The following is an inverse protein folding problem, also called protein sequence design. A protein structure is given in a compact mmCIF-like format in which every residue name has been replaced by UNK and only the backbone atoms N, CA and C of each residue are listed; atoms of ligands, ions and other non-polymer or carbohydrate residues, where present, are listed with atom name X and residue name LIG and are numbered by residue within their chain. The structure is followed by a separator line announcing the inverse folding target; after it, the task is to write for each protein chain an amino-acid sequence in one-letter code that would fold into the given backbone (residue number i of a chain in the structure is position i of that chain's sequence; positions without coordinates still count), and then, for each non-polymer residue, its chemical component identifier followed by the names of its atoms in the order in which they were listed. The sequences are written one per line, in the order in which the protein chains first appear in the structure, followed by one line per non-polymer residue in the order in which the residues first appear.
data_IF_345478032335
#
_entry.id   IF_345478032335
#
_cell.length_a   1.000
_cell.length_b   1.000
_cell.length_c   1.000
_cell.angle_alpha   90.00
_cell.angle_beta   90.00
_cell.angle_gamma   90.00
#
_symmetry.space_group_name_H-M   'P 1'
#
loop_
_entity.id
_entity.type
_entity.pdbx_description
1 polymer ?
#
# COMPACT_ATOMS: atom_id res chain seq x y z
N UNK A 1 47.47 -37.00 52.15
CA UNK A 1 46.11 -36.72 51.28
C UNK A 1 46.22 -35.47 51.33
N UNK A 2 46.23 -35.25 49.99
CA UNK A 2 45.83 -33.80 49.23
C UNK A 2 43.90 -33.27 49.22
N UNK A 3 43.62 -31.91 49.12
CA UNK A 3 42.80 -31.58 48.55
C UNK A 3 41.87 -31.49 49.15
N UNK A 4 40.87 -30.10 49.24
CA UNK A 4 40.73 -28.92 48.43
C UNK A 4 39.78 -27.74 48.95
N UNK A 5 40.46 -26.72 48.93
CA UNK A 5 39.95 -24.98 49.23
C UNK A 5 38.42 -25.21 48.12
N UNK A 6 37.40 -24.98 48.08
CA UNK A 6 36.05 -24.36 47.52
C UNK A 6 36.42 -22.92 46.93
N UNK A 7 36.75 -22.34 46.17
CA UNK A 7 37.26 -21.05 45.87
C UNK A 7 35.25 -20.50 45.16
N UNK A 8 34.49 -19.99 46.08
CA UNK A 8 33.15 -19.88 45.60
C UNK A 8 33.32 -18.31 44.60
N UNK A 9 33.31 -18.38 43.06
CA UNK A 9 33.99 -17.29 41.92
C UNK A 9 31.99 -16.94 42.20
N UNK A 10 31.89 -15.45 42.45
CA UNK A 10 31.00 -14.62 42.44
C UNK A 10 31.02 -13.76 40.87
N UNK A 11 29.91 -14.47 39.78
CA UNK A 11 30.13 -13.85 38.88
C UNK A 11 29.59 -12.25 39.12
N UNK A 12 29.89 -11.10 38.39
CA UNK A 12 29.53 -10.19 38.50
C UNK A 12 27.77 -9.73 37.76
N UNK A 13 26.95 -9.21 38.47
CA UNK A 13 25.86 -9.75 38.01
C UNK A 13 25.42 -7.93 37.02
N UNK A 14 26.54 -7.36 36.50
CA UNK A 14 26.30 -6.52 35.41
C UNK A 14 26.90 -7.21 33.67
N UNK A 15 27.03 -8.27 33.95
CA UNK A 15 27.21 -8.84 32.57
C UNK A 15 25.80 -9.02 32.08
N UNK A 16 25.20 -9.49 32.44
CA UNK A 16 23.14 -10.01 31.99
C UNK A 16 22.56 -8.82 31.29
N UNK A 17 22.46 -8.01 32.67
CA UNK A 17 22.64 -6.31 32.28
C UNK A 17 22.68 -5.75 31.09
N UNK A 18 24.48 -6.11 30.77
CA UNK A 18 24.66 -4.95 29.59
C UNK A 18 24.65 -6.12 28.27
N UNK A 19 24.64 -7.14 28.36
CA UNK A 19 23.86 -8.24 27.26
C UNK A 19 22.44 -7.76 26.68
N UNK A 20 21.80 -7.95 27.65
CA UNK A 20 20.17 -7.15 27.51
C UNK A 20 20.22 -6.22 26.83
N UNK A 21 21.01 -4.73 27.51
CA UNK A 21 21.08 -3.51 26.69
C UNK A 21 21.42 -3.66 25.10
N UNK A 22 22.46 -4.38 24.89
CA UNK A 22 23.57 -4.80 23.34
C UNK A 22 22.37 -5.36 22.61
N UNK A 23 21.45 -6.34 23.07
CA UNK A 23 20.54 -7.29 22.51
C UNK A 23 19.12 -5.80 22.02
N UNK A 24 18.63 -5.05 23.05
CA UNK A 24 17.89 -4.04 22.47
C UNK A 24 18.40 -2.87 21.40
N UNK A 25 19.61 -2.28 21.60
CA UNK A 25 20.39 -1.36 20.86
C UNK A 25 20.68 -2.11 19.28
N UNK A 26 20.92 -3.38 19.03
CA UNK A 26 21.10 -3.86 18.02
C UNK A 26 19.82 -4.46 17.17
N UNK A 27 18.89 -4.82 18.44
CA UNK A 27 17.19 -5.48 17.68
C UNK A 27 16.39 -4.08 16.78
N UNK A 28 16.65 -2.65 17.36
CA UNK A 28 16.24 -1.68 16.82
C UNK A 28 16.46 -1.47 15.60
N UNK A 29 18.01 -1.44 15.09
CA UNK A 29 18.64 -1.17 13.95
C UNK A 29 17.77 -1.90 12.25
N UNK A 30 16.99 -3.47 12.55
CA UNK A 30 16.60 -3.73 11.42
C UNK A 30 15.27 -3.57 11.11
N UNK A 31 14.32 -3.07 11.98
CA UNK A 31 13.15 -2.77 12.11
C UNK A 31 12.72 -1.38 11.17
N UNK A 32 13.34 -0.48 11.14
CA UNK A 32 13.24 0.85 10.45
C UNK A 32 13.40 0.52 8.94
N UNK A 33 14.29 -0.17 8.21
CA UNK A 33 14.29 -0.11 6.93
C UNK A 33 12.98 -0.63 6.59
N UNK A 34 12.40 -1.36 6.93
CA UNK A 34 10.93 -1.68 6.38
C UNK A 34 9.65 -1.19 6.64
N UNK A 35 9.64 0.06 7.08
CA UNK A 35 8.87 0.54 7.60
C UNK A 35 8.12 1.26 6.43
N UNK A 36 8.73 1.81 5.16
CA UNK A 36 7.52 2.31 4.36
C UNK A 36 7.32 1.28 3.19
N UNK A 37 5.97 2.29 2.35
CA UNK A 37 5.75 1.61 0.94
C UNK A 37 6.67 2.01 0.34
N UNK A 38 7.17 1.11 -0.57
CA UNK A 38 7.94 1.13 -2.09
C UNK A 38 7.14 0.64 -3.59
N UNK A 39 7.64 1.69 -4.28
CA UNK A 39 7.29 1.15 -5.69
C UNK A 39 7.52 -0.25 -6.23
N UNK A 40 6.74 -0.88 -6.57
CA UNK A 40 6.86 -2.42 -6.96
C UNK A 40 6.04 -3.06 -6.04
N UNK A 41 5.77 -2.87 -5.16
CA UNK A 41 5.23 -3.54 -3.67
C UNK A 41 3.94 -4.02 -4.32
N UNK A 42 3.47 -4.96 -3.62
CA UNK A 42 1.77 -5.73 -3.81
C UNK A 42 0.99 -5.68 -2.39
N UNK A 43 -0.11 -5.03 -2.25
CA UNK A 43 -0.51 -4.99 -0.68
C UNK A 43 -1.62 -4.58 -0.84
N UNK A 44 -2.42 -4.93 0.09
CA UNK A 44 -4.00 -4.98 0.29
C UNK A 44 -3.68 -3.49 1.34
N UNK A 45 -5.04 -2.55 0.86
CA UNK A 45 -5.50 -1.13 1.20
C UNK A 45 -6.83 -1.39 2.06
N UNK A 46 -6.65 -1.19 3.52
CA UNK A 46 -7.78 -0.99 4.38
C UNK A 46 -8.37 -0.20 4.41
N UNK A 47 -9.61 0.17 4.73
CA UNK A 47 -10.68 1.28 4.85
C UNK A 47 -10.17 0.96 6.37
N UNK A 48 -10.09 2.27 7.08
CA UNK A 48 -10.02 1.87 8.53
C UNK A 48 -11.40 2.05 9.50
N UNK A 49 -12.16 2.79 8.76
CA UNK A 49 -13.42 2.82 8.98
C UNK A 49 -14.63 1.59 9.05
N UNK A 50 -14.66 1.39 8.12
CA UNK A 50 -15.56 0.03 7.41
C UNK A 50 -14.78 -1.87 7.64
N UNK A 51 -13.64 -1.78 7.94
CA UNK A 51 -13.08 -2.55 7.87
C UNK A 51 -12.89 -3.53 7.00
N UNK A 52 -12.78 -3.30 5.66
CA UNK A 52 -12.96 -3.50 4.27
C UNK A 52 -11.56 -3.42 3.31
N UNK A 53 -11.30 -4.19 3.00
CA UNK A 53 -10.12 -3.92 2.06
C UNK A 53 -10.70 -4.06 0.09
N UNK A 54 -9.86 -3.15 0.13
CA UNK A 54 -10.39 -2.07 -1.74
C UNK A 54 -10.01 -3.49 -2.38
N UNK A 55 -10.89 -4.15 -3.22
CA UNK A 55 -11.05 -5.53 -4.12
C UNK A 55 -11.52 -4.93 -5.68
N UNK A 56 -11.24 -5.81 -6.77
CA UNK A 56 -11.59 -6.06 -7.53
C UNK A 56 -11.99 -7.39 -8.51
N UNK A 57 -13.02 -7.12 -9.69
CA UNK A 57 -13.64 -8.64 -9.84
C UNK A 57 -13.29 -8.44 -11.64
N UNK A 58 -13.93 -9.60 -12.34
CA UNK A 58 -14.75 -9.71 -13.21
C UNK A 58 -16.01 -9.15 -13.32
N UNK A 59 -16.29 -8.58 -12.31
CA UNK A 59 -17.73 -7.93 -12.91
C UNK A 59 -17.87 -6.54 -13.01
N UNK A 60 -18.78 -6.13 -14.17
CA UNK A 60 -19.12 -4.57 -14.34
C UNK A 60 -20.32 -3.78 -13.44
N UNK A 61 -20.05 -2.23 -13.86
CA UNK A 61 -21.07 -1.71 -12.83
C UNK A 61 -22.41 -1.85 -14.43
N UNK A 62 -23.54 -1.91 -13.83
CA UNK A 62 -24.57 -1.70 -14.38
C UNK A 62 -25.05 -0.12 -14.71
N UNK A 63 -24.49 0.38 -14.47
CA UNK A 63 -25.35 1.72 -14.59
C UNK A 63 -23.50 2.77 -14.53
N UNK A 64 -23.34 4.02 -14.30
CA UNK A 64 -22.46 5.04 -14.44
C UNK A 64 -21.55 4.96 -15.82
N UNK A 65 -20.57 3.95 -15.68
CA UNK A 65 -19.36 3.77 -16.83
C UNK A 65 -19.79 2.84 -17.54
N UNK A 66 -20.31 1.92 -16.54
CA UNK A 66 -19.75 0.41 -16.94
C UNK A 66 -18.73 -0.39 -17.26
N UNK A 67 -17.65 0.37 -16.34
CA UNK A 67 -16.43 -0.35 -16.26
C UNK A 67 -16.56 -1.42 -15.04
N UNK A 68 -15.77 -2.01 -14.84
CA UNK A 68 -14.93 -3.08 -13.87
C UNK A 68 -15.53 -2.19 -12.69
N UNK A 69 -16.31 -3.12 -11.40
CA UNK A 69 -16.62 -2.74 -10.19
C UNK A 69 -15.62 -3.07 -9.40
N UNK A 70 -15.29 -1.61 -8.35
CA UNK A 70 -14.26 -1.59 -7.38
C UNK A 70 -15.28 -1.77 -5.86
N UNK A 71 -14.92 -2.60 -4.86
CA UNK A 71 -15.63 -2.69 -3.81
C UNK A 71 -15.06 -3.05 -2.87
N UNK A 72 -15.29 -2.75 -1.29
CA UNK A 72 -14.74 -3.40 -0.15
C UNK A 72 -15.22 -4.86 0.45
N UNK A 73 -13.99 -5.54 0.60
CA UNK A 73 -14.57 -6.95 1.00
C UNK A 73 -13.97 -6.79 2.59
N UNK A 74 -14.97 -7.65 2.99
CA UNK A 74 -14.60 -8.46 5.05
C UNK A 74 -13.21 -9.41 4.67
N UNK A 75 -13.19 -10.05 3.26
CA UNK A 75 -12.53 -11.06 3.21
C UNK A 75 -11.08 -10.90 3.31
N UNK A 76 -10.16 -11.57 4.64
CA UNK A 76 -8.49 -11.52 4.99
C UNK A 76 -8.05 -12.04 3.64
N UNK A 77 -8.10 -13.14 3.32
CA UNK A 77 -7.55 -13.68 2.22
C UNK A 77 -7.45 -13.71 1.08
N UNK A 78 -8.58 -12.84 0.55
CA UNK A 78 -9.05 -12.94 -0.86
C UNK A 78 -7.63 -12.14 -1.56
N UNK A 79 -7.15 -13.11 -3.05
CA UNK A 79 -6.13 -12.41 -3.80
C UNK A 79 -6.83 -11.49 -4.35
N UNK A 80 -8.25 -11.33 -4.33
CA UNK A 80 -8.72 -9.96 -5.47
C UNK A 80 -8.39 -8.80 -4.62
N UNK A 81 -7.76 -8.82 -3.77
CA UNK A 81 -7.80 -7.54 -2.84
C UNK A 81 -5.95 -7.15 -2.80
N UNK A 82 -5.30 -7.54 -3.89
CA UNK A 82 -3.60 -7.33 -3.83
C UNK A 82 -3.71 -6.39 -4.89
N UNK A 83 -3.00 -5.33 -4.83
CA UNK A 83 -3.28 -3.62 -5.37
C UNK A 83 -1.21 -3.72 -5.94
N UNK A 84 -1.33 -3.66 -6.81
CA UNK A 84 0.47 -3.32 -6.91
C UNK A 84 0.60 -1.59 -7.39
N UNK A 85 1.75 -1.17 -6.62
CA UNK A 85 1.97 -0.12 -6.71
C UNK A 85 3.36 0.55 -7.45
N UNK A 86 3.02 1.62 -8.21
CA UNK A 86 3.62 1.92 -9.70
C UNK A 86 3.94 3.46 -9.70
N UNK A 87 4.57 3.98 -10.32
CA UNK A 87 4.62 5.41 -10.77
C UNK A 87 3.52 5.78 -11.87
N UNK A 88 3.79 6.64 -12.49
CA UNK A 88 2.84 7.12 -13.81
C UNK A 88 3.40 7.08 -14.54
N UNK A 89 2.90 7.47 -16.20
CA UNK A 89 3.59 7.61 -17.22
C UNK A 89 4.28 8.59 -17.56
N UNK A 90 4.56 9.96 -16.46
CA UNK A 90 5.24 11.06 -16.65
C UNK A 90 6.10 10.99 -15.78
N UNK A 91 5.69 9.95 -14.17
CA UNK A 91 6.96 9.90 -12.97
C UNK A 91 6.84 8.43 -13.31
N UNK A 92 8.27 7.91 -13.79
CA UNK A 92 8.77 7.24 -13.57
C UNK A 92 9.37 6.66 -11.88
N UNK A 93 8.68 5.56 -11.46
CA UNK A 93 8.86 5.12 -9.99
C UNK A 93 9.38 3.27 -10.03
N UNK A 94 11.05 3.89 -9.63
CA UNK A 94 11.61 2.25 -9.46
C UNK A 94 11.09 1.41 -8.81
N UNK A 95 11.35 0.34 -9.03
CA UNK A 95 11.30 -0.54 -7.83
C UNK A 95 12.04 -0.71 -6.49
N UNK A 96 11.95 -0.90 -5.26
CA UNK A 96 11.85 -0.33 -4.28
C UNK A 96 12.41 1.46 -4.02
N UNK A 97 12.02 2.14 -5.29
CA UNK A 97 11.68 3.55 -4.23
C UNK A 97 11.34 4.22 -3.52
N UNK A 98 10.89 4.42 -1.84
CA UNK A 98 10.12 4.38 -1.22
C UNK A 98 9.22 5.67 -1.66
N UNK A 99 8.09 5.75 -1.39
CA UNK A 99 6.71 6.61 -2.20
C UNK A 99 7.09 7.40 -1.12
N UNK A 100 6.56 9.23 -1.82
CA UNK A 100 7.00 10.18 -0.76
C UNK A 100 5.36 10.73 -0.40
N UNK A 101 5.42 11.33 0.18
CA UNK A 101 3.99 12.11 0.58
C UNK A 101 3.73 13.10 -0.68
N UNK A 102 2.51 13.03 -0.51
CA UNK A 102 2.05 14.44 -1.99
C UNK A 102 2.54 13.39 -3.14
N UNK A 103 3.63 12.30 -3.41
CA UNK A 103 3.34 11.78 -4.99
C UNK A 103 2.67 11.41 -5.42
N UNK A 104 2.39 11.32 -6.67
CA UNK A 104 1.34 10.63 -7.21
C UNK A 104 1.60 9.35 -7.95
N UNK A 105 0.80 7.99 -7.64
CA UNK A 105 1.55 6.64 -8.17
C UNK A 105 -0.06 6.14 -8.82
N UNK A 106 0.26 5.26 -9.28
CA UNK A 106 -1.21 3.92 -9.90
C UNK A 106 -0.97 2.63 -8.87
N UNK A 107 -2.01 2.24 -8.56
CA UNK A 107 -2.56 1.43 -8.03
C UNK A 107 -3.21 0.45 -8.90
N UNK A 108 -2.59 -0.89 -9.26
CA UNK A 108 -2.88 -1.80 -10.37
C UNK A 108 -3.70 -3.02 -9.38
N UNK A 109 -4.48 -3.45 -9.95
CA UNK A 109 -5.00 -4.59 -9.52
C UNK A 109 -4.75 -5.67 -10.09
N UNK A 110 -3.62 -6.26 -9.11
CA UNK A 110 -2.95 -7.69 -9.92
C UNK A 110 -3.84 -8.88 -10.54
N UNK A 111 -5.04 -9.21 -10.55
CA UNK A 111 -5.78 -10.18 -11.16
C UNK A 111 -6.00 -9.93 -12.29
N UNK A 112 -6.53 -8.61 -12.40
CA UNK A 112 -7.19 -8.38 -13.78
C UNK A 112 -6.19 -7.21 -14.76
N UNK A 113 -5.25 -6.52 -14.12
CA UNK A 113 -4.16 -5.87 -14.28
C UNK A 113 -4.55 -4.43 -14.66
N UNK A 114 -5.99 -3.94 -14.01
CA UNK A 114 -6.56 -2.93 -14.59
C UNK A 114 -5.96 -2.24 -13.57
N UNK A 115 -5.93 -0.67 -13.69
CA UNK A 115 -6.04 0.60 -12.42
C UNK A 115 -7.10 1.06 -12.27
N UNK A 116 -6.64 1.18 -10.75
CA UNK A 116 -7.71 1.97 -10.13
C UNK A 116 -7.92 2.95 -10.98
N UNK A 117 -9.42 3.34 -11.15
CA UNK A 117 -9.63 5.22 -11.88
C UNK A 117 -10.81 5.51 -11.40
N UNK A 118 -11.17 6.46 -11.48
CA UNK A 118 -12.35 7.80 -11.23
C UNK A 118 -12.19 8.57 -12.23
N UNK A 119 -13.67 9.04 -12.22
CA UNK A 119 -14.04 9.95 -13.26
C UNK A 119 -15.60 10.51 -12.91
N UNK A 120 -15.94 11.29 -13.80
CA UNK A 120 -17.47 12.42 -13.52
C UNK A 120 -18.46 11.67 -13.75
N UNK A 121 -18.61 10.39 -13.11
CA UNK A 121 -19.90 9.25 -13.36
C UNK A 121 -20.07 9.20 -11.74
N UNK A 122 -21.53 8.69 -12.08
CA UNK A 122 -22.01 8.89 -10.64
C UNK A 122 -22.09 7.21 -10.28
N UNK A 123 -21.91 6.98 -8.66
CA UNK A 123 -21.49 5.92 -8.13
C UNK A 123 -22.70 5.15 -8.06
N UNK A 124 -22.51 3.97 -7.73
CA UNK A 124 -24.19 2.88 -8.54
C UNK A 124 -25.06 3.24 -6.84
N UNK A 125 -25.31 3.47 -5.87
CA UNK A 125 -25.49 3.37 -5.02
C UNK A 125 -25.97 4.59 -4.34
N UNK A 126 -24.77 5.75 -3.76
CA UNK A 126 -24.64 6.37 -2.97
C UNK A 126 -24.40 7.92 -3.36
N UNK A 127 -24.86 8.06 -5.14
CA UNK A 127 -24.42 9.43 -6.08
C UNK A 127 -22.99 9.94 -5.35
N UNK A 128 -22.77 9.36 -5.14
CA UNK A 128 -20.68 9.85 -4.68
C UNK A 128 -20.24 9.62 -6.30
N UNK A 129 -18.80 10.38 -6.29
CA UNK A 129 -17.99 10.02 -7.82
C UNK A 129 -17.77 8.28 -7.98
N UNK A 130 -18.11 8.12 -9.07
CA UNK A 130 -17.48 6.48 -9.48
C UNK A 130 -16.23 6.37 -9.00
N UNK A 131 -16.24 5.22 -8.54
CA UNK A 131 -14.55 4.92 -8.95
C UNK A 131 -14.82 3.29 -9.14
N UNK A 132 -13.65 2.91 -10.82
CA UNK A 132 -13.80 1.56 -11.26
C UNK A 132 -12.01 1.59 -11.53
N UNK A 133 -11.72 0.00 -12.14
CA UNK A 133 -11.25 -0.63 -12.34
C UNK A 133 -10.33 -0.33 -14.31
N UNK A 134 -10.27 0.03 -14.65
CA UNK A 134 -10.26 0.76 -15.89
C UNK A 134 -8.70 0.12 -16.61
N UNK A 135 -8.58 0.28 -18.14
CA UNK A 135 -7.18 -0.18 -18.38
C UNK A 135 -6.70 -1.49 -18.31
N UNK A 136 -5.62 -2.04 -19.27
CA UNK A 136 -5.08 -3.30 -19.13
C UNK A 136 -3.55 -4.02 -19.02
N UNK A 137 -3.28 -4.26 -18.42
CA UNK A 137 -1.79 -4.34 -17.84
C UNK A 137 -1.38 -3.24 -17.45
N UNK A 138 -1.45 -2.39 -16.45
CA UNK A 138 -1.66 -1.47 -15.69
C UNK A 138 -0.85 -0.28 -16.87
N UNK A 139 -1.50 -0.78 -17.85
CA UNK A 139 -1.54 0.47 -19.15
C UNK A 139 -3.18 1.09 -18.99
N UNK A 140 -3.27 2.34 -19.43
CA UNK A 140 -4.07 3.53 -18.97
C UNK A 140 -3.82 4.92 -19.09
N UNK A 141 -4.64 6.12 -18.69
CA UNK A 141 -4.84 7.28 -18.58
C UNK A 141 -4.30 7.79 -17.52
N UNK A 142 -4.85 9.43 -17.98
CA UNK A 142 -4.24 9.93 -16.37
C UNK A 142 -5.21 10.03 -15.53
N UNK A 143 -6.08 9.53 -15.26
CA UNK A 143 -7.53 9.23 -14.69
C UNK A 143 -7.32 8.04 -13.68
N UNK A 144 -6.61 7.38 -13.99
CA UNK A 144 -5.49 6.32 -13.19
C UNK A 144 -4.64 7.05 -12.09
N UNK A 145 -4.35 8.16 -12.06
CA UNK A 145 -3.63 8.68 -10.99
C UNK A 145 -4.27 9.12 -9.83
N UNK A 146 -3.54 8.38 -8.53
CA UNK A 146 -3.60 9.15 -7.22
C UNK A 146 -2.81 9.40 -6.38
N UNK A 147 -2.82 10.75 -5.68
CA UNK A 147 -1.32 11.41 -4.98
C UNK A 147 -2.09 10.66 -3.46
N UNK A 148 -1.12 10.38 -3.02
CA UNK A 148 -0.75 9.84 -1.92
C UNK A 148 -0.73 10.92 -0.53
N UNK A 149 -1.54 11.05 0.13
CA UNK A 149 -1.95 11.89 1.56
C UNK A 149 -1.34 11.19 2.44
N UNK A 150 -0.47 11.86 3.20
CA UNK A 150 -0.03 11.25 4.89
C UNK A 150 1.01 12.36 5.63
N UNK A 151 0.81 11.74 6.50
CA UNK A 151 1.08 13.03 8.19
C UNK A 151 2.63 13.10 8.05
N UNK A 152 3.52 12.56 7.27
CA UNK A 152 5.07 12.21 7.26
C UNK A 152 5.46 12.36 5.71
N UNK A 153 6.99 12.56 5.90
CA UNK A 153 7.55 12.72 4.37
C UNK A 153 7.59 11.18 3.49
N UNK A 154 7.51 10.35 3.92
CA UNK A 154 7.04 8.64 3.17
C UNK A 154 6.22 8.31 4.29
N UNK A 155 5.37 7.47 2.96
CA UNK A 155 4.19 6.42 2.65
C UNK A 155 4.70 5.36 3.67
N UNK A 156 4.72 5.54 5.37
CA UNK A 156 5.06 4.27 6.13
C UNK A 156 3.93 3.19 6.07
N UNK A 157 4.07 1.82 5.89
CA UNK A 157 3.49 0.97 6.20
C UNK A 157 2.37 0.93 7.98
N UNK A 158 1.10 0.46 7.74
CA UNK A 158 0.18 1.01 9.20
C UNK A 158 -0.22 2.20 9.19
N UNK A 159 0.16 3.22 8.80
CA UNK A 159 -0.27 4.34 8.85
C UNK A 159 -1.21 4.91 8.30
N UNK A 160 -2.08 5.34 8.73
CA UNK A 160 -3.07 6.09 8.08
C UNK A 160 -3.16 6.89 6.99
N UNK A 161 -3.68 7.13 5.56
CA UNK A 161 -3.10 7.57 4.56
C UNK A 161 -4.45 8.11 3.74
N UNK A 162 -4.97 8.82 2.81
CA UNK A 162 -5.58 8.99 1.86
C UNK A 162 -5.30 9.34 0.20
N UNK A 163 -6.13 8.55 -0.28
CA UNK A 163 -5.99 8.56 -1.94
C UNK A 163 -6.54 9.82 -2.36
N UNK A 164 -5.96 11.01 -2.46
CA UNK A 164 -6.91 11.72 -3.80
C UNK A 164 -6.73 11.44 -5.53
N UNK A 165 -7.83 11.57 -6.16
CA UNK A 165 -7.76 11.67 -7.22
C UNK A 165 -7.19 12.54 -8.44
N UNK A 166 -6.20 12.22 -8.70
CA UNK A 166 -5.33 13.48 -9.13
C UNK A 166 -6.18 14.83 -10.13
N UNK A 167 -7.29 14.02 -11.19
CA UNK A 167 -7.97 14.99 -12.25
C UNK A 167 -9.00 15.33 -11.39
N UNK A 168 -9.93 15.14 -10.00
CA UNK A 168 -10.67 15.61 -9.70
C UNK A 168 -10.86 16.02 -8.26
N UNK A 169 -9.84 15.88 -7.48
CA UNK A 169 -9.45 16.14 -6.29
C UNK A 169 -10.15 15.38 -5.25
N UNK A 170 -11.14 13.99 -5.59
CA UNK A 170 -11.95 13.52 -5.05
C UNK A 170 -10.92 12.25 -4.24
N UNK A 171 -11.45 12.08 -3.04
CA UNK A 171 -10.59 10.86 -1.96
C UNK A 171 -11.89 9.96 -2.07
N UNK A 172 -10.84 8.70 -2.56
CA UNK A 172 -10.86 7.37 -2.23
C UNK A 172 -11.36 6.94 -1.08
N UNK A 173 -12.96 6.47 -0.86
CA UNK A 173 -13.73 6.51 0.36
C UNK A 173 -14.72 5.14 0.06
N UNK A 174 -15.08 4.79 1.40
CA UNK A 174 -16.26 4.08 1.52
C UNK A 174 -17.46 4.25 2.68
N UNK A 175 -18.59 4.63 2.42
CA UNK A 175 -19.52 5.38 3.14
C UNK A 175 -20.77 3.89 4.12
N UNK A 176 -20.81 2.90 3.23
CA UNK A 176 -21.58 1.66 4.22
C UNK A 176 -21.75 0.71 3.47
N UNK A 177 -22.53 1.64 2.32
CA UNK A 177 -23.83 0.83 1.30
C UNK A 177 -22.87 -0.93 0.30
N UNK A 178 -24.36 -1.40 0.19
CA UNK A 178 -23.73 -2.78 -0.27
C UNK A 178 -24.25 -3.07 -0.93
N UNK A 179 -23.94 -3.83 -2.33
CA UNK A 179 -24.38 -4.52 -3.06
C UNK A 179 -25.31 -5.77 -3.06
N UNK A 180 -25.83 -5.80 -3.78
CA UNK A 180 -27.27 -6.86 -3.69
C UNK A 180 -25.73 -7.76 -4.73
N UNK A 181 -26.85 -9.15 -5.35
CA UNK A 181 -26.05 -10.43 -6.41
C UNK A 181 -25.64 -9.39 -7.23
N UNK A 182 -24.56 -9.75 -7.98
CA UNK A 182 -24.00 -11.43 -7.78
C UNK A 182 -22.79 -11.06 -6.30
N UNK A 183 -22.29 -9.59 -6.02
CA UNK A 183 -21.23 -9.09 -5.61
C UNK A 183 -22.09 -9.21 -4.13
N UNK A 184 -22.80 -9.69 -3.07
CA UNK A 184 -23.92 -9.83 -1.68
C UNK A 184 -23.09 -9.52 -0.71
N UNK A 185 -23.05 -8.43 -0.12
CA UNK A 185 -22.87 -7.88 0.83
C UNK A 185 -21.41 -7.37 0.81
N UNK A 186 -20.99 -7.13 -0.76
CA UNK A 186 -20.06 -6.09 -0.56
C UNK A 186 -20.11 -4.67 -0.74
N UNK A 187 -19.16 -3.53 0.13
CA UNK A 187 -19.56 -2.18 0.11
C UNK A 187 -18.88 -1.77 -1.37
N UNK A 188 -19.40 -0.71 -1.25
CA UNK A 188 -19.38 0.37 -2.36
C UNK A 188 -17.91 1.16 -2.00
N UNK A 189 -16.91 0.81 -3.13
CA UNK A 189 -16.34 2.05 -3.35
C UNK A 189 -16.46 3.05 -3.88
N UNK A 190 -16.21 4.35 -3.62
CA UNK A 190 -16.10 5.66 -4.43
C UNK A 190 -15.85 6.78 -3.97
N UNK A 191 -15.67 8.01 -4.74
CA UNK A 191 -14.85 9.03 -4.30
C UNK A 191 -15.53 10.37 -3.87
N UNK A 192 -15.41 11.00 -2.75
CA UNK A 192 -16.00 12.30 -2.24
C UNK A 192 -14.76 13.07 -2.08
N UNK A 193 -15.86 13.84 -2.12
CA UNK A 193 -14.76 15.63 -2.20
C UNK A 193 -14.06 16.67 -1.18
N UNK A 194 -14.63 15.54 0.15
CA UNK A 194 -14.50 16.09 1.40
C UNK A 194 -13.75 14.86 2.41
N UNK A 195 -12.50 15.73 3.16
CA UNK A 195 -11.78 14.23 3.58
C UNK A 195 -12.86 13.90 5.11
N UNK A 196 -12.94 12.62 5.30
CA UNK A 196 -13.14 12.07 6.59
C UNK A 196 -12.91 11.12 7.02
N UNK A 197 -13.42 10.51 7.74
CA UNK A 197 -12.90 9.04 8.56
C UNK A 197 -13.43 7.95 7.61
N UNK A 198 -14.21 8.07 6.08
CA UNK A 198 -14.51 6.78 4.97
C UNK A 198 -13.49 7.41 4.30
N UNK A 199 -12.56 7.82 4.04
CA UNK A 199 -11.25 8.46 3.07
C UNK A 199 -9.95 8.10 3.36
N UNK A 200 -10.39 7.13 5.25
CA UNK A 200 -8.76 7.22 5.41
C UNK A 200 -8.67 5.71 5.11
N UNK A 201 -7.37 5.28 4.73
CA UNK A 201 -6.54 4.04 4.31
C UNK A 201 -5.82 3.61 5.16
N UNK A 202 -5.14 2.36 5.11
CA UNK A 202 -4.17 1.83 5.65
C UNK A 202 -3.42 0.31 5.07
N UNK A 203 -2.45 0.68 4.08
CA UNK A 203 -1.04 -0.37 3.74
C UNK A 203 -1.34 -1.47 4.61
N UNK A 204 -1.59 -2.57 4.35
CA UNK A 204 -1.71 -4.00 5.31
C UNK A 204 -0.93 -4.81 4.11
N UNK A 205 -0.55 -6.38 5.09
CA UNK A 205 -0.96 -7.66 3.90
C UNK A 205 -0.41 -7.26 2.68
N UNK A 206 1.06 -7.91 2.56
CA UNK A 206 1.42 -7.80 1.15
C UNK A 206 2.88 -8.10 0.85
N UNK A 207 2.86 -8.05 0.04
CA UNK A 207 4.73 -8.10 -0.61
C UNK A 207 5.19 -7.20 -0.85
N UNK A 208 6.03 -5.94 0.28
CA UNK A 208 6.84 -5.23 0.70
C UNK A 208 8.51 -5.11 -0.25
N UNK A 209 8.42 -4.60 -1.22
CA UNK A 209 9.75 -4.63 -1.95
C UNK A 209 10.83 -3.82 -0.63
N UNK A 210 12.19 -4.53 -0.69
CA UNK A 210 13.30 -3.68 0.14
C UNK A 210 13.73 -2.60 -0.44
N UNK A 211 13.85 -1.48 0.59
CA UNK A 211 13.95 -0.20 -0.24
C UNK A 211 15.69 0.17 -0.96
N UNK A 212 15.78 0.72 -2.34
CA UNK A 212 17.09 0.12 -2.95
C UNK A 212 18.22 1.29 -2.29
N UNK A 213 19.10 0.48 -2.12
CA UNK A 213 20.52 1.11 -1.51
C UNK A 213 20.84 2.63 -2.39
N UNK A 214 20.55 2.64 -3.71
CA UNK A 214 20.92 3.78 -4.70
C UNK A 214 20.49 4.89 -4.35
N UNK A 215 21.89 6.06 -3.84
CA UNK A 215 21.34 7.38 -4.03
C UNK A 215 20.72 8.17 -5.37
N UNK A 216 19.66 8.86 -5.74
CA UNK A 216 19.74 9.20 -6.04
C UNK A 216 20.81 10.46 -6.79
N UNK A 217 21.81 9.98 -7.47
CA UNK A 217 23.00 11.05 -8.03
C UNK A 217 23.96 10.16 -8.72
N UNK A 218 24.07 8.70 -8.82
CA UNK A 218 25.19 7.96 -9.53
C UNK A 218 24.64 7.02 -10.47
N UNK A 219 24.12 7.12 -12.00
CA UNK A 219 24.06 6.02 -12.66
C UNK A 219 25.47 7.02 -13.35
N UNK A 220 26.82 6.44 -13.48
CA UNK A 220 27.96 6.17 -14.12
C UNK A 220 27.31 5.69 -15.28
N UNK A 221 27.66 5.39 -16.61
CA UNK A 221 27.13 4.60 -17.37
C UNK A 221 28.51 3.85 -17.73
N UNK A 222 28.78 2.57 -17.10
CA UNK A 222 29.51 1.44 -18.02
C UNK A 222 29.51 0.69 -17.06
N UNK A 223 28.75 -0.39 -17.36
CA UNK A 223 28.79 -1.77 -17.30
C UNK A 223 28.26 -2.56 -18.86
N UNK A 224 29.02 -2.83 -19.94
CA UNK A 224 28.55 -2.81 -21.04
C UNK A 224 28.76 -4.49 -20.94
N UNK A 225 27.73 -5.47 -20.54
CA UNK A 225 27.71 -6.66 -20.14
C UNK A 225 28.12 -7.63 -21.47
N UNK A 226 29.71 -7.84 -22.15
CA UNK A 226 29.67 -8.56 -22.86
C UNK A 226 29.76 -10.28 -22.65
N UNK A 227 28.96 -10.89 -23.62
CA UNK A 227 28.73 -12.51 -23.72
C UNK A 227 28.97 -13.47 -22.50
N UNK A 228 28.20 -14.66 -22.00
CA UNK A 228 28.61 -15.69 -23.00
C UNK A 228 27.30 -16.21 -22.99
#
# INVERSE_FOLDING_TARGET
MGNLDSGCAVLPHSLPILLILLSCVFGLSLGTELSFVTCGSVLKLLNIKHNVRLHSHDVRYGSGSGQQSVTGVTAVEDSNSYWSVRGTSDALCHRGTPVKCEQTIRLTHVNTGRNLHSHYFTSPLSSNQEVSAFGDEGEGDHLDEWTVLCGGSLWKREEAVRFRHKATDALLSVTGEQYGRPIHGQREVHAMSSPSQHSLWKAVEGIFMKPSEIPMGSRDYSHLHTEF
#
